data_IF_902596473073
#
_entry.id   IF_902596473073
#
_cell.length_a   1.000
_cell.length_b   1.000
_cell.length_c   1.000
_cell.angle_alpha   90.00
_cell.angle_beta   90.00
_cell.angle_gamma   90.00
#
_symmetry.space_group_name_H-M   'P 1'
#
loop_
_entity.id
_entity.type
_entity.pdbx_description
1 polymer ?
#
# COMPACT_ATOMS: atom_id res chain seq x y z
N UNK A 1 -36.85 -24.19 30.89
CA UNK A 1 -37.18 -23.52 29.50
C UNK A 1 -36.93 -23.86 28.17
N UNK A 2 -36.85 -24.47 26.88
CA UNK A 2 -36.46 -24.70 25.74
C UNK A 2 -35.73 -23.43 24.90
N UNK A 3 -34.50 -23.87 25.18
CA UNK A 3 -33.21 -23.02 24.32
C UNK A 3 -33.82 -22.99 22.70
N UNK A 4 -34.48 -22.34 22.07
CA UNK A 4 -34.81 -21.87 20.56
C UNK A 4 -33.50 -21.60 20.02
N UNK A 5 -33.12 -23.31 19.11
CA UNK A 5 -31.53 -22.16 18.28
C UNK A 5 -32.35 -21.25 17.16
N UNK A 6 -31.96 -20.58 17.27
CA UNK A 6 -32.40 -19.66 15.92
C UNK A 6 -31.04 -19.60 14.91
N UNK A 7 -30.97 -20.64 13.79
CA UNK A 7 -30.07 -20.39 12.61
C UNK A 7 -30.52 -19.14 11.98
N UNK A 8 -29.50 -18.10 11.79
CA UNK A 8 -29.71 -17.28 10.94
C UNK A 8 -28.63 -16.96 10.18
N UNK A 9 -28.41 -16.74 9.07
CA UNK A 9 -27.56 -16.43 8.14
C UNK A 9 -26.52 -15.80 8.08
N UNK A 10 -25.10 -15.45 7.48
CA UNK A 10 -23.99 -14.33 7.71
C UNK A 10 -24.67 -13.44 6.41
N UNK A 11 -25.00 -12.52 7.12
CA UNK A 11 -25.32 -11.36 5.99
C UNK A 11 -24.69 -10.24 5.92
N UNK A 12 -23.66 -9.99 5.01
CA UNK A 12 -23.49 -8.62 4.43
C UNK A 12 -24.68 -7.78 4.80
N UNK A 13 -24.67 -6.54 5.77
CA UNK A 13 -25.49 -5.83 5.69
C UNK A 13 -24.72 -4.33 4.78
N UNK A 14 -25.43 -4.12 3.70
CA UNK A 14 -25.77 -2.87 3.11
C UNK A 14 -26.05 -1.70 4.07
N UNK A 15 -25.16 -0.77 4.44
CA UNK A 15 -25.17 0.31 5.03
C UNK A 15 -25.93 1.18 3.80
N UNK A 16 -27.19 1.72 4.11
CA UNK A 16 -28.16 2.97 3.11
C UNK A 16 -27.92 3.94 3.40
N UNK A 17 -27.60 4.55 2.51
CA UNK A 17 -27.11 6.01 2.63
C UNK A 17 -28.61 6.95 3.01
N UNK A 18 -27.96 7.45 4.45
CA UNK A 18 -28.79 9.61 4.25
C UNK A 18 -28.01 9.88 5.36
N UNK A 19 -27.78 10.80 5.83
CA UNK A 19 -28.61 12.51 5.50
C UNK A 19 -27.59 13.48 5.71
N UNK A 20 -27.59 14.97 5.02
CA UNK A 20 -26.71 15.79 5.36
C UNK A 20 -27.40 16.67 6.50
N UNK A 21 -25.92 17.22 7.52
CA UNK A 21 -25.73 17.96 8.26
C UNK A 21 -24.79 18.91 7.95
N UNK A 22 -24.58 20.39 7.72
CA UNK A 22 -23.84 21.03 7.73
C UNK A 22 -23.33 21.66 8.82
N UNK A 23 -22.35 21.85 9.37
CA UNK A 23 -21.93 23.26 9.91
C UNK A 23 -21.14 23.38 9.78
N UNK A 24 -20.93 24.59 9.82
CA UNK A 24 -19.22 25.85 9.31
C UNK A 24 -18.97 25.91 10.83
N UNK A 25 -17.08 25.74 10.41
CA UNK A 25 -16.13 25.95 12.03
C UNK A 25 -15.14 26.67 11.76
N UNK A 26 -14.76 27.29 12.39
CA UNK A 26 -13.57 28.71 12.13
C UNK A 26 -12.32 28.06 11.89
N UNK A 27 -11.67 29.04 10.77
CA UNK A 27 -10.38 28.96 10.32
C UNK A 27 -9.66 29.61 11.10
N UNK A 28 -8.15 29.12 11.54
CA UNK A 28 -7.51 29.30 12.28
C UNK A 28 -6.64 29.90 11.37
N UNK A 29 -5.43 30.79 11.67
CA UNK A 29 -4.90 31.40 10.86
C UNK A 29 -3.22 30.85 10.23
N UNK A 30 -2.84 30.60 9.30
CA UNK A 30 -1.26 29.52 8.61
C UNK A 30 -0.55 30.79 9.57
N UNK A 31 0.26 30.57 10.25
CA UNK A 31 1.69 31.26 10.67
C UNK A 31 2.52 30.96 9.76
N UNK A 32 2.94 32.36 9.73
CA UNK A 32 4.30 32.39 8.19
C UNK A 32 5.57 31.56 8.34
N UNK A 33 6.08 31.13 7.68
CA UNK A 33 7.62 30.54 7.85
C UNK A 33 8.26 31.33 6.88
N UNK A 34 9.65 31.91 7.47
CA UNK A 34 10.66 32.94 7.05
C UNK A 34 11.10 32.22 6.07
N UNK A 35 11.10 33.78 4.54
CA UNK A 35 12.11 33.53 3.98
C UNK A 35 13.27 33.24 3.58
N UNK A 36 14.01 32.06 2.88
CA UNK A 36 15.31 31.77 2.70
C UNK A 36 15.76 32.70 1.52
N UNK A 37 16.66 33.59 1.58
CA UNK A 37 17.18 34.17 0.39
C UNK A 37 17.96 33.79 -0.59
N UNK A 38 18.01 33.85 -1.77
CA UNK A 38 18.47 32.98 -2.96
C UNK A 38 20.02 33.47 -3.05
N UNK A 39 21.19 32.79 -3.38
CA UNK A 39 22.26 33.44 -4.24
C UNK A 39 23.85 32.95 -3.11
N UNK A 40 24.04 31.55 -3.64
CA UNK A 40 25.62 31.45 -3.95
C UNK A 40 26.02 30.46 -4.26
N UNK A 41 26.49 31.08 -5.87
CA UNK A 41 26.79 29.85 -7.48
C UNK A 41 28.06 29.97 -6.61
N UNK A 42 28.58 28.56 -6.45
CA UNK A 42 29.82 27.97 -6.74
C UNK A 42 30.15 27.13 -7.60
N UNK A 43 31.07 28.33 -8.75
CA UNK A 43 31.73 27.56 -9.63
C UNK A 43 32.89 26.25 -9.59
N UNK A 44 32.80 25.02 -9.83
CA UNK A 44 33.88 23.88 -10.61
C UNK A 44 34.25 23.90 -11.54
N UNK A 45 35.68 23.38 -11.65
CA UNK A 45 36.48 23.94 -13.26
C UNK A 45 35.82 21.87 -14.40
N UNK A 46 35.84 22.83 -15.38
CA UNK A 46 35.88 21.67 -16.24
C UNK A 46 37.01 20.93 -16.73
N UNK A 47 36.92 19.56 -16.41
CA UNK A 47 38.11 18.64 -16.65
C UNK A 47 37.05 17.05 -16.75
N UNK A 48 37.74 16.54 -17.93
CA UNK A 48 37.22 15.45 -18.52
C UNK A 48 37.54 14.08 -17.24
N UNK A 49 36.88 12.62 -17.74
CA UNK A 49 36.92 11.50 -17.36
C UNK A 49 36.99 10.84 -15.68
N UNK A 50 35.78 10.47 -16.50
CA UNK A 50 35.13 9.48 -14.72
C UNK A 50 35.08 8.29 -15.74
N UNK A 51 35.48 7.05 -15.18
CA UNK A 51 35.35 5.16 -15.68
C UNK A 51 34.17 5.17 -14.87
N UNK A 52 33.61 4.58 -15.78
CA UNK A 52 32.06 4.21 -16.03
C UNK A 52 32.04 2.92 -15.05
N UNK A 53 32.57 3.19 -13.23
CA UNK A 53 31.96 2.19 -12.65
C UNK A 53 30.95 1.70 -12.39
N UNK A 54 30.36 0.15 -12.99
CA UNK A 54 29.32 -0.83 -12.14
C UNK A 54 29.03 -0.55 -11.06
N UNK A 55 28.56 0.62 -10.37
CA UNK A 55 28.13 0.16 -8.97
C UNK A 55 26.90 1.60 -9.15
N UNK A 56 25.76 1.01 -8.26
CA UNK A 56 24.39 2.05 -8.54
C UNK A 56 23.77 2.26 -9.34
N UNK A 57 22.88 1.27 -9.68
CA UNK A 57 21.86 1.69 -10.44
C UNK A 57 20.48 2.30 -9.93
N UNK A 58 21.20 3.19 -9.68
CA UNK A 58 20.81 4.74 -9.30
C UNK A 58 19.34 5.18 -9.97
N UNK A 59 18.15 4.71 -8.84
CA UNK A 59 16.57 5.34 -9.50
C UNK A 59 16.88 6.97 -9.10
N UNK A 60 17.15 7.26 -10.49
CA UNK A 60 16.62 8.89 -10.83
C UNK A 60 15.75 9.28 -10.79
N UNK A 61 14.97 9.45 -10.14
CA UNK A 61 13.37 9.90 -10.16
C UNK A 61 13.67 11.07 -10.76
N UNK A 62 13.44 11.43 -12.12
CA UNK A 62 13.01 12.79 -12.60
C UNK A 62 12.04 13.44 -12.26
N UNK A 63 13.06 14.17 -11.48
CA UNK A 63 11.50 15.58 -11.54
C UNK A 63 11.13 16.18 -12.78
N UNK A 64 10.10 16.24 -13.20
CA UNK A 64 9.83 16.75 -14.60
C UNK A 64 8.99 18.24 -13.86
N UNK A 65 8.91 19.07 -14.00
CA UNK A 65 8.19 20.72 -13.58
C UNK A 65 7.65 20.65 -15.04
N UNK A 66 6.27 20.65 -14.84
CA UNK A 66 5.17 21.18 -15.94
C UNK A 66 3.58 20.94 -14.93
N UNK A 67 3.20 22.52 -15.19
CA UNK A 67 1.68 22.97 -14.77
C UNK A 67 0.35 22.36 -15.62
N UNK A 68 -0.02 21.84 -15.11
CA UNK A 68 -1.59 21.29 -15.70
C UNK A 68 -2.09 20.18 -14.18
N UNK A 69 -3.29 19.75 -14.63
CA UNK A 69 -4.00 18.62 -13.54
C UNK A 69 -2.93 17.16 -14.20
N UNK A 70 -2.58 16.96 -13.49
CA UNK A 70 -1.28 15.58 -13.52
C UNK A 70 -2.18 14.41 -13.30
N UNK A 71 -2.92 13.88 -13.78
CA UNK A 71 -3.25 12.73 -13.89
C UNK A 71 -2.90 11.85 -13.09
N UNK A 72 -2.89 10.94 -11.97
CA UNK A 72 -1.76 10.63 -11.17
C UNK A 72 -1.16 9.57 -11.54
N UNK A 73 -0.02 9.58 -11.55
CA UNK A 73 1.23 8.14 -12.41
C UNK A 73 0.74 6.94 -12.12
N UNK A 74 0.54 6.07 -12.95
CA UNK A 74 0.40 4.54 -12.66
C UNK A 74 1.53 4.26 -11.95
N UNK A 75 1.13 2.86 -10.81
CA UNK A 75 2.56 2.43 -10.33
C UNK A 75 3.16 0.92 -11.66
N UNK A 76 4.40 0.88 -12.01
CA UNK A 76 4.80 -0.40 -12.11
C UNK A 76 3.97 -1.80 -12.14
N UNK A 77 4.31 -2.61 -13.11
CA UNK A 77 3.65 -4.16 -12.36
C UNK A 77 4.22 -4.69 -11.23
N UNK A 78 5.08 -4.60 -11.02
CA UNK A 78 5.98 -5.01 -9.99
C UNK A 78 5.35 -4.97 -9.03
N UNK A 79 4.87 -3.38 -8.39
CA UNK A 79 4.66 -2.85 -7.44
C UNK A 79 3.19 -2.96 -7.46
N UNK A 80 2.37 -3.33 -8.49
CA UNK A 80 1.18 -3.84 -8.11
C UNK A 80 1.16 -5.55 -7.11
N UNK A 81 2.47 -6.14 -7.80
CA UNK A 81 2.33 -7.76 -7.73
C UNK A 81 2.55 -8.09 -6.08
N UNK A 82 3.81 -6.81 -5.78
CA UNK A 82 4.48 -7.36 -4.89
C UNK A 82 3.49 -6.32 -3.53
N UNK A 83 2.58 -5.70 -3.79
CA UNK A 83 2.00 -4.94 -2.59
C UNK A 83 0.62 -6.28 -2.67
N UNK A 84 -0.29 -6.75 -3.92
CA UNK A 84 -1.03 -7.68 -3.51
C UNK A 84 -0.73 -8.69 -2.99
N UNK A 85 0.45 -9.36 -3.05
CA UNK A 85 0.88 -10.63 -2.70
C UNK A 85 1.68 -10.59 -0.92
N UNK A 86 1.64 -9.15 -0.75
CA UNK A 86 2.12 -8.82 0.70
C UNK A 86 0.82 -9.30 1.73
N UNK A 87 1.61 -9.86 3.21
CA UNK A 87 0.25 -10.44 3.67
C UNK A 87 -0.49 -11.31 3.09
N UNK A 88 0.28 -12.11 2.99
CA UNK A 88 0.12 -13.97 2.26
C UNK A 88 -1.14 -13.64 1.04
N UNK A 89 -0.84 -12.25 0.21
CA UNK A 89 -2.41 -12.26 -0.46
C UNK A 89 -3.63 -12.18 -0.05
N UNK A 90 -3.53 -11.59 1.53
CA UNK A 90 -5.08 -11.70 1.82
C UNK A 90 -5.35 -9.88 2.30
N UNK A 91 -5.98 -9.35 2.23
CA UNK A 91 -6.83 -8.10 2.96
C UNK A 91 -5.62 -7.70 4.28
N UNK A 92 -5.29 -6.77 4.41
CA UNK A 92 -4.65 -6.46 5.27
C UNK A 92 -5.65 -6.00 6.55
N UNK A 93 -6.71 -5.70 6.15
CA UNK A 93 -7.59 -5.04 6.73
C UNK A 93 -8.52 -5.82 7.73
N UNK A 94 -9.13 -7.11 6.92
CA UNK A 94 -10.19 -8.03 7.31
C UNK A 94 -9.58 -9.31 7.16
N UNK A 95 -8.24 -9.76 7.08
CA UNK A 95 -7.76 -10.90 6.44
C UNK A 95 -8.51 -12.12 6.24
N UNK A 96 -9.43 -12.16 5.88
CA UNK A 96 -10.86 -13.16 5.43
C UNK A 96 -10.79 -13.00 3.96
N UNK A 97 -10.50 -12.26 3.17
CA UNK A 97 -10.35 -11.85 1.77
C UNK A 97 -9.20 -11.80 1.08
N UNK A 98 -9.23 -12.01 -0.09
CA UNK A 98 -8.08 -11.83 -0.93
C UNK A 98 -8.13 -10.44 -1.40
N UNK A 99 -6.24 -10.07 -1.18
CA UNK A 99 -6.81 -8.67 -1.64
C UNK A 99 -7.14 -8.64 -3.05
N UNK A 100 -7.47 -7.56 -3.55
CA UNK A 100 -8.18 -6.81 -5.13
C UNK A 100 -7.26 -5.72 -5.43
N UNK A 101 -7.00 -4.98 -4.06
CA UNK A 101 -6.64 -3.85 -4.81
C UNK A 101 -5.64 -3.19 -3.89
N UNK A 102 -4.67 -2.44 -4.61
CA UNK A 102 -3.76 -1.57 -3.53
C UNK A 102 -4.47 -0.41 -2.77
N UNK A 103 -4.53 -0.05 -1.70
CA UNK A 103 -4.98 0.68 -0.74
C UNK A 103 -4.22 1.76 -0.23
N UNK A 104 -3.94 3.38 -0.64
CA UNK A 104 -3.85 4.35 0.02
C UNK A 104 -3.58 4.12 1.83
N UNK A 105 -3.19 4.09 2.99
CA UNK A 105 -3.50 3.99 3.90
C UNK A 105 -3.62 5.32 4.70
N UNK A 106 -2.29 6.49 4.39
CA UNK A 106 -2.70 7.66 4.55
C UNK A 106 -3.69 8.30 3.02
N UNK A 107 -4.93 8.62 2.83
CA UNK A 107 -5.75 8.75 1.59
C UNK A 107 -4.86 9.81 0.68
N UNK A 108 -5.20 9.96 -0.55
CA UNK A 108 -4.39 10.97 -1.40
C UNK A 108 -5.38 12.65 -0.96
N UNK A 109 -6.48 12.34 -1.24
CA UNK A 109 -7.05 13.40 -0.76
C UNK A 109 -6.73 14.33 0.52
N UNK A 110 -6.49 13.61 1.56
CA UNK A 110 -5.93 13.97 2.37
C UNK A 110 -4.39 14.48 2.99
N UNK A 111 -3.59 14.29 1.30
CA UNK A 111 -2.09 15.00 1.37
C UNK A 111 -1.24 13.29 1.27
N UNK A 112 -1.93 12.45 1.41
CA UNK A 112 -1.04 11.21 1.18
C UNK A 112 0.15 11.34 0.39
N UNK A 113 1.32 10.44 0.21
CA UNK A 113 2.40 10.49 -0.48
C UNK A 113 1.57 8.95 -1.65
N UNK A 114 1.49 9.37 -3.09
CA UNK A 114 1.15 8.52 -4.08
C UNK A 114 2.87 7.94 -4.11
N UNK A 115 3.10 6.91 -3.00
CA UNK A 115 4.52 6.09 -2.99
C UNK A 115 4.26 4.46 -2.74
N UNK A 116 4.89 3.80 -2.95
CA UNK A 116 4.31 1.86 -2.75
C UNK A 116 4.35 1.89 -1.29
N UNK A 117 5.65 2.70 -0.06
CA UNK A 117 5.53 2.61 0.99
C UNK A 117 4.12 3.03 1.80
N UNK A 118 3.27 3.60 0.91
CA UNK A 118 2.19 4.16 1.33
C UNK A 118 1.07 3.08 1.12
N UNK A 119 1.21 2.08 0.59
CA UNK A 119 0.54 0.99 -0.26
C UNK A 119 0.25 -0.06 0.77
N UNK A 120 -1.09 -1.20 0.56
CA UNK A 120 -1.19 -1.86 1.45
C UNK A 120 -2.19 -2.67 0.29
N UNK A 121 -2.29 -4.42 0.76
CA UNK A 121 -3.26 -5.14 0.34
C UNK A 121 -4.22 -5.11 0.83
N UNK A 122 -5.76 -4.55 -0.21
CA UNK A 122 -7.16 -4.62 0.02
C UNK A 122 -7.88 -5.56 -0.49
N UNK A 123 -9.04 -6.16 0.09
CA UNK A 123 -10.31 -6.22 -0.98
C UNK A 123 -11.37 -5.01 -1.13
N UNK A 124 -11.98 -5.62 -2.19
CA UNK A 124 -13.10 -4.09 -2.77
C UNK A 124 -13.60 -3.94 -1.53
N UNK A 125 -13.91 -5.06 -0.77
CA UNK A 125 -15.56 -4.25 -0.17
C UNK A 125 -14.70 -3.61 1.64
N UNK A 126 -13.04 -3.44 1.90
CA UNK A 126 -13.00 -2.58 2.85
C UNK A 126 -12.04 -1.50 2.41
N UNK A 127 -11.53 -1.44 1.18
CA UNK A 127 -11.29 -0.51 0.43
C UNK A 127 -12.58 0.13 0.39
N UNK A 128 -13.43 0.29 -0.63
CA UNK A 128 -14.53 1.09 -0.38
C UNK A 128 -15.12 1.88 0.99
N UNK A 129 -15.26 0.73 1.96
CA UNK A 129 -15.45 1.02 3.39
C UNK A 129 -14.42 2.38 3.56
N UNK A 130 -13.39 1.66 3.59
CA UNK A 130 -12.93 3.41 4.30
C UNK A 130 -12.48 4.33 3.44
N UNK A 131 -12.75 4.34 2.04
CA UNK A 131 -12.76 5.63 1.41
C UNK A 131 -11.35 6.58 1.68
N UNK A 132 -11.67 8.26 1.80
CA UNK A 132 -10.94 8.99 2.14
C UNK A 132 -10.32 9.20 3.56
N UNK A 133 -11.57 8.51 4.22
CA UNK A 133 -10.75 8.24 5.93
C UNK A 133 -9.24 7.48 6.27
N UNK A 134 -8.97 8.17 7.17
CA UNK A 134 -7.24 7.97 7.59
C UNK A 134 -8.05 7.24 8.46
N UNK A 135 -6.91 5.37 8.02
CA UNK A 135 -7.16 4.19 8.54
C UNK A 135 -7.73 4.30 10.42
N UNK A 136 -6.98 4.79 11.16
CA UNK A 136 -6.86 4.83 12.62
C UNK A 136 -8.96 5.33 12.94
N UNK A 137 -9.20 6.53 12.27
CA UNK A 137 -10.74 6.98 12.19
C UNK A 137 -11.76 6.20 11.74
N UNK A 138 -11.49 5.53 10.49
CA UNK A 138 -12.29 4.34 9.86
C UNK A 138 -12.13 3.21 10.44
N UNK A 139 -11.22 2.91 11.17
CA UNK A 139 -11.29 1.59 12.03
C UNK A 139 -12.38 1.37 13.49
N UNK A 140 -12.26 2.77 14.13
CA UNK A 140 -13.06 3.54 15.14
C UNK A 140 -14.19 3.17 14.61
N UNK A 141 -14.48 3.99 13.30
CA UNK A 141 -16.30 4.06 12.75
C UNK A 141 -17.07 1.98 12.39
N UNK A 142 -15.77 1.15 12.06
CA UNK A 142 -16.40 0.15 11.52
C UNK A 142 -16.49 -0.73 12.94
N UNK A 143 -15.57 -0.85 14.15
CA UNK A 143 -15.61 -1.31 15.21
C UNK A 143 -16.44 -0.81 16.33
N UNK A 144 -17.33 0.55 15.90
CA UNK A 144 -18.58 1.22 16.76
C UNK A 144 -19.70 0.41 17.48
N UNK A 145 -19.01 -1.04 17.07
CA UNK A 145 -20.50 -1.82 17.38
C UNK A 145 -20.73 -3.54 17.42
N UNK A 146 -19.12 -3.92 17.72
CA UNK A 146 -18.76 -5.55 18.14
C UNK A 146 -20.17 -6.11 18.78
N UNK A 147 -20.91 -7.50 17.85
CA UNK A 147 -21.51 -7.81 19.24
C UNK A 147 -21.58 -7.89 20.74
N UNK A 148 -22.14 -7.81 21.84
CA UNK A 148 -22.06 -8.42 22.89
C UNK A 148 -21.90 -7.04 23.53
N UNK A 149 -21.42 -5.99 22.73
CA UNK A 149 -21.00 -4.81 23.76
C UNK A 149 -22.58 -4.38 25.01
N UNK A 150 -23.29 -4.38 24.45
CA UNK A 150 -24.00 -4.16 25.69
C UNK A 150 -24.08 -5.32 27.54
N UNK A 151 -23.35 -6.25 26.93
CA UNK A 151 -22.77 -6.84 28.06
C UNK A 151 -21.33 -6.28 28.81
N UNK A 152 -20.92 -5.04 28.20
CA UNK A 152 -19.42 -4.96 28.67
C UNK A 152 -19.51 -3.89 29.46
N UNK A 153 -18.42 -3.74 30.32
CA UNK A 153 -18.15 -2.11 30.80
C UNK A 153 -17.89 -0.99 29.85
N UNK A 154 -17.37 -0.22 30.34
CA UNK A 154 -16.98 0.97 29.31
C UNK A 154 -15.45 0.70 29.20
N UNK A 155 -14.95 0.49 30.35
CA UNK A 155 -13.14 0.22 30.40
C UNK A 155 -13.24 -1.53 29.03
N UNK A 156 -14.23 -2.11 29.71
CA UNK A 156 -13.85 -3.35 28.58
C UNK A 156 -14.00 -3.27 27.29
N UNK A 157 -14.93 -2.38 26.96
CA UNK A 157 -15.16 -1.64 25.42
C UNK A 157 -14.12 -0.65 24.97
N UNK A 158 -13.34 0.10 25.59
CA UNK A 158 -12.35 0.53 25.43
C UNK A 158 -11.09 -0.30 25.32
N UNK A 159 -10.69 -1.88 26.19
CA UNK A 159 -9.80 -2.52 26.08
C UNK A 159 -9.91 -3.31 25.12
N UNK A 160 -11.28 -3.41 24.24
CA UNK A 160 -11.08 -4.37 23.61
C UNK A 160 -10.67 -3.62 22.03
N UNK A 161 -11.20 -2.55 21.85
CA UNK A 161 -11.25 -1.40 21.35
C UNK A 161 -9.55 -1.28 20.57
N UNK A 162 -9.06 -0.84 21.70
CA UNK A 162 -7.48 -0.74 21.83
C UNK A 162 -6.60 -1.49 21.79
N UNK A 163 -7.10 -2.97 21.78
CA UNK A 163 -6.49 -4.07 21.21
C UNK A 163 -6.77 -4.41 19.84
N UNK A 164 -7.94 -4.52 19.06
CA UNK A 164 -7.95 -4.69 17.88
C UNK A 164 -7.37 -3.68 16.86
N UNK A 165 -7.52 -2.43 17.51
CA UNK A 165 -6.65 -1.36 16.66
C UNK A 165 -4.87 -1.75 17.15
N UNK A 166 -4.46 -1.97 17.72
CA UNK A 166 -3.00 -2.43 17.80
C UNK A 166 -2.54 -3.51 17.10
N UNK A 167 -3.71 -4.04 16.95
CA UNK A 167 -3.71 -5.79 16.46
C UNK A 167 -3.45 -4.98 14.64
N UNK A 168 -4.52 -4.04 14.25
CA UNK A 168 -4.82 -3.81 12.94
C UNK A 168 -3.48 -2.93 12.72
N UNK A 169 -2.85 -2.29 13.37
CA UNK A 169 -1.90 -1.16 13.69
C UNK A 169 -0.11 -2.21 12.77
N UNK A 170 -0.41 -3.44 13.71
CA UNK A 170 1.19 -4.32 13.59
C UNK A 170 0.84 -4.85 12.21
N UNK A 171 -0.33 -4.78 11.99
CA UNK A 171 -0.62 -6.17 10.82
C UNK A 171 -0.41 -4.49 9.39
N UNK A 172 -0.14 -3.56 9.57
CA UNK A 172 0.30 -2.48 8.61
C UNK A 172 1.66 -2.51 8.66
N UNK A 173 2.42 -2.18 10.03
CA UNK A 173 3.90 -2.39 10.09
C UNK A 173 4.58 -3.53 9.69
N UNK A 174 4.06 -5.12 9.50
CA UNK A 174 4.44 -6.17 9.21
C UNK A 174 4.39 -6.18 7.56
N UNK A 175 3.25 -5.32 6.99
CA UNK A 175 3.01 -5.28 5.38
C UNK A 175 4.23 -4.37 5.06
N UNK A 176 4.24 -3.59 6.13
CA UNK A 176 5.63 -2.44 5.21
C UNK A 176 6.64 -2.58 5.94
N UNK A 177 7.18 -3.53 6.30
CA UNK A 177 8.53 -4.55 6.37
C UNK A 177 8.87 -5.38 5.56
N UNK A 178 7.68 -5.81 5.30
CA UNK A 178 7.75 -6.94 3.96
C UNK A 178 8.31 -6.11 2.75
N UNK A 179 7.23 -5.05 2.31
CA UNK A 179 7.46 -4.80 1.17
C UNK A 179 8.57 -3.95 1.10
N UNK A 180 8.74 -3.30 2.26
CA UNK A 180 10.46 -2.80 2.19
C UNK A 180 11.67 -3.93 2.36
N UNK A 181 11.71 -4.63 2.38
CA UNK A 181 12.80 -5.62 2.07
C UNK A 181 13.08 -5.75 0.61
N UNK A 182 14.43 -5.50 0.81
CA UNK A 182 15.27 -5.09 -0.35
C UNK A 182 15.43 -6.34 -1.54
N UNK A 183 15.80 -7.19 -0.82
CA UNK A 183 15.55 -8.34 -1.82
C UNK A 183 14.25 -9.11 -2.66
N UNK A 184 13.24 -8.59 -1.65
CA UNK A 184 11.79 -8.78 -2.37
C UNK A 184 11.90 -8.13 -3.30
N UNK A 185 11.85 -6.28 -2.83
CA UNK A 185 11.64 -5.78 -4.32
C UNK A 185 12.52 -5.53 -5.53
N UNK A 186 13.69 -6.10 -5.27
CA UNK A 186 14.50 -6.75 -6.47
C UNK A 186 14.19 -8.42 -7.45
N UNK A 187 13.65 -9.42 -6.57
CA UNK A 187 12.97 -10.37 -6.87
C UNK A 187 11.61 -9.88 -7.79
N UNK A 188 10.64 -8.72 -7.25
CA UNK A 188 9.66 -8.23 -7.64
C UNK A 188 10.52 -7.51 -9.37
N UNK A 189 10.92 -7.06 -9.06
CA UNK A 189 11.40 -6.26 -10.35
C UNK A 189 12.19 -7.19 -11.55
N UNK A 190 12.88 -8.25 -11.11
CA UNK A 190 13.57 -8.76 -11.79
C UNK A 190 12.64 -9.46 -12.88
N UNK A 191 11.43 -10.36 -12.13
CA UNK A 191 10.20 -11.34 -12.39
C UNK A 191 9.23 -10.60 -13.36
N UNK A 192 9.58 -9.32 -12.64
CA UNK A 192 7.67 -8.66 -13.26
C UNK A 192 7.79 -6.94 -13.94
N UNK A 193 9.46 -6.90 -14.16
CA UNK A 193 9.31 -5.24 -14.61
C UNK A 193 9.03 -5.40 -16.52
N UNK A 194 7.55 -4.90 -16.88
CA UNK A 194 6.94 -5.23 -17.77
C UNK A 194 6.47 -4.12 -18.33
N UNK A 195 6.41 -2.83 -17.31
CA UNK A 195 5.63 -1.77 -17.36
C UNK A 195 4.95 -1.36 -16.62
N UNK A 196 4.10 -0.18 -17.11
CA UNK A 196 2.61 -0.27 -16.18
C UNK A 196 1.43 -1.01 -16.74
N UNK A 197 0.36 -1.71 -15.86
CA UNK A 197 -0.18 -2.64 -16.56
C UNK A 197 -1.58 -1.73 -16.97
N UNK A 198 -1.78 -2.59 -18.61
CA UNK A 198 -3.04 -2.15 -19.22
C UNK A 198 -4.49 -1.94 -18.60
N UNK A 199 -4.49 -3.22 -17.30
CA UNK A 199 -5.93 -3.52 -16.78
C UNK A 199 -5.93 -4.24 -15.75
N UNK A 200 -6.95 -4.02 -14.51
CA UNK A 200 -7.15 -4.99 -13.80
C UNK A 200 -6.74 -6.50 -13.85
N UNK A 201 -7.53 -7.31 -15.19
CA UNK A 201 -7.29 -8.22 -15.94
C UNK A 201 -5.62 -8.57 -15.80
N UNK A 202 -5.34 -7.91 -16.46
CA UNK A 202 -3.81 -8.14 -16.93
C UNK A 202 -2.57 -8.49 -15.88
N UNK A 203 -3.27 -7.45 -14.47
CA UNK A 203 -2.59 -7.83 -13.57
C UNK A 203 -3.04 -9.35 -12.72
N UNK A 204 -4.48 -9.62 -12.53
CA UNK A 204 -4.76 -10.52 -12.39
C UNK A 204 -4.39 -12.20 -12.96
N UNK A 205 -4.23 -12.09 -14.17
CA UNK A 205 -2.95 -12.91 -14.92
C UNK A 205 -1.60 -13.25 -14.59
N UNK A 206 -1.03 -12.01 -14.47
CA UNK A 206 -0.12 -12.02 -13.36
C UNK A 206 0.26 -13.07 -12.70
N UNK A 207 -1.10 -12.50 -11.54
CA UNK A 207 -1.33 -13.06 -10.08
C UNK A 207 -1.64 -13.97 -10.31
N UNK A 208 -1.21 -14.70 -11.55
CA UNK A 208 -1.84 -16.67 -11.40
C UNK A 208 -1.31 -17.32 -10.33
N UNK A 209 -1.54 -18.48 -10.22
CA UNK A 209 -0.99 -19.55 -9.71
C UNK A 209 0.75 -19.83 -9.59
N UNK A 210 1.31 -19.58 -11.07
CA UNK A 210 2.33 -19.62 -11.19
C UNK A 210 3.65 -18.59 -10.63
N UNK A 211 3.18 -17.56 -10.47
CA UNK A 211 3.72 -16.52 -9.87
C UNK A 211 3.71 -16.68 -8.84
N UNK A 212 2.49 -16.93 -7.76
CA UNK A 212 2.37 -17.12 -6.61
C UNK A 212 3.41 -18.73 -5.90
N UNK A 213 3.25 -19.54 -6.60
CA UNK A 213 4.61 -20.60 -6.90
C UNK A 213 6.11 -19.95 -5.95
N UNK A 214 6.01 -19.63 -7.73
CA UNK A 214 7.48 -18.82 -7.65
C UNK A 214 8.01 -18.18 -6.39
N UNK A 215 7.03 -17.06 -5.90
CA UNK A 215 6.59 -16.08 -4.68
C UNK A 215 7.03 -16.84 -3.54
N UNK A 216 6.11 -18.07 -3.55
CA UNK A 216 6.61 -18.57 -1.97
C UNK A 216 7.97 -19.38 -2.15
N UNK A 217 8.10 -20.07 -3.10
CA UNK A 217 9.59 -20.81 -3.00
C UNK A 217 10.53 -19.77 -3.28
N UNK A 218 10.95 -18.20 -3.43
CA UNK A 218 11.62 -17.13 -3.20
C UNK A 218 11.79 -17.03 -1.91
N UNK A 219 10.60 -16.47 -1.33
CA UNK A 219 10.45 -16.40 -0.14
C UNK A 219 10.71 -17.36 0.81
N UNK A 220 10.40 -18.40 1.25
CA UNK A 220 11.34 -19.38 1.67
C UNK A 220 12.79 -19.80 1.34
N UNK A 221 13.07 -19.42 0.36
CA UNK A 221 14.55 -19.51 0.03
C UNK A 221 15.53 -17.76 0.45
N UNK A 222 14.62 -17.60 1.47
CA UNK A 222 14.90 -15.88 1.43
C UNK A 222 15.00 -14.59 0.39
N UNK A 223 14.72 -14.83 -0.80
CA UNK A 223 14.66 -13.91 -1.94
C UNK A 223 16.07 -13.93 -2.76
N UNK A 224 16.48 -15.35 -3.26
CA UNK A 224 17.51 -15.11 -3.57
C UNK A 224 18.09 -14.62 -4.68
N UNK A 225 19.30 -13.96 -5.30
CA UNK A 225 19.67 -13.10 -6.06
C UNK A 225 19.54 -13.65 -7.56
N UNK A 226 18.74 -13.34 -8.72
CA UNK A 226 18.48 -13.78 -9.81
C UNK A 226 19.68 -14.30 -10.08
N UNK A 227 19.36 -15.73 -11.33
CA UNK A 227 20.62 -16.37 -11.69
C UNK A 227 21.44 -15.40 -12.73
N UNK A 228 22.41 -15.26 -13.20
CA UNK A 228 23.47 -15.26 -13.80
C UNK A 228 23.42 -14.89 -15.11
N UNK A 229 22.82 -13.84 -15.88
CA UNK A 229 22.02 -13.21 -17.33
C UNK A 229 23.08 -14.42 -18.04
N UNK A 230 22.54 -15.45 -19.01
CA UNK A 230 23.40 -15.91 -19.93
C UNK A 230 24.02 -15.33 -20.76
N UNK A 231 25.32 -15.53 -20.78
CA UNK A 231 26.15 -15.04 -21.14
C UNK A 231 26.48 -15.31 -22.93
N UNK A 232 25.91 -14.00 -23.51
CA UNK A 232 25.39 -13.84 -24.46
C UNK A 232 26.72 -13.42 -25.33
N UNK A 233 27.34 -14.68 -26.20
CA UNK A 233 28.65 -13.82 -26.50
C UNK A 233 28.89 -13.68 -28.18
N UNK A 234 28.29 -12.15 -28.38
CA UNK A 234 28.08 -11.96 -29.94
C UNK A 234 29.35 -12.04 -31.06
N UNK A 235 30.40 -12.60 -30.05
CA UNK A 235 31.81 -12.97 -31.15
C UNK A 235 31.48 -14.63 -31.68
N UNK A 236 30.87 -14.92 -31.52
CA UNK A 236 30.41 -16.50 -31.87
C UNK A 236 29.61 -16.54 -32.78
N UNK A 237 29.69 -15.55 -33.74
CA UNK A 237 28.39 -15.66 -35.05
C UNK A 237 29.29 -15.26 -36.03
#
# INVERSE_FOLDING_TARGET
MPLVRVTVPRLCARVRHAHRLGVDGPRTPLGRLPEARAGTLLRLPIGRSARLTVSAVGYRLAKGESGGPVGRERFQLWVHLMVLMSNEGLCVYCEDAESEVMDHVIPLAKGGPHHWKNLVPACIACNESKGDRLFPRWLMEIEANPRGWEQLTIRDACEVIHKEQNGAIERIEAVYAEIANEKRIKWFINNTWLGVPESKAFIDQWRGEILREKERAAREAGYPPPPPLPYFDWRTR
#
